data_IF_575514449634
#
_entry.id   IF_575514449634
#
_cell.length_a   1.000
_cell.length_b   1.000
_cell.length_c   1.000
_cell.angle_alpha   90.00
_cell.angle_beta   90.00
_cell.angle_gamma   90.00
#
_symmetry.space_group_name_H-M   'P 1'
#
loop_
_entity.id
_entity.type
_entity.pdbx_description
1 polymer ?
#
# COMPACT_ATOMS: atom_id res chain seq x y z
N UNK A 1 -44.79 -91.53 -70.19
CA UNK A 1 -45.79 -92.28 -69.19
C UNK A 1 -44.71 -92.59 -67.84
N UNK A 2 -45.34 -91.87 -66.80
CA UNK A 2 -44.58 -91.55 -65.63
C UNK A 2 -43.07 -91.92 -64.77
N UNK A 3 -42.77 -91.27 -64.16
CA UNK A 3 -43.23 -90.51 -63.15
C UNK A 3 -42.35 -90.66 -61.62
N UNK A 4 -42.04 -89.34 -61.07
CA UNK A 4 -41.70 -89.13 -59.91
C UNK A 4 -40.37 -90.52 -58.97
N UNK A 5 -39.93 -89.20 -58.40
CA UNK A 5 -39.48 -89.05 -56.81
C UNK A 5 -37.37 -88.56 -56.72
N UNK A 6 -37.42 -87.21 -56.12
CA UNK A 6 -36.71 -86.81 -55.06
C UNK A 6 -35.64 -88.01 -54.33
N UNK A 7 -35.03 -87.07 -53.82
CA UNK A 7 -33.98 -86.19 -53.17
C UNK A 7 -32.36 -85.84 -53.00
N UNK A 8 -32.17 -84.81 -52.52
CA UNK A 8 -30.75 -84.90 -51.88
C UNK A 8 -29.68 -84.11 -52.06
N UNK A 9 -28.97 -83.43 -51.02
CA UNK A 9 -27.56 -82.73 -50.42
C UNK A 9 -26.55 -82.19 -51.72
N UNK A 10 -26.49 -80.96 -51.40
CA UNK A 10 -25.30 -80.02 -50.95
C UNK A 10 -24.03 -80.52 -51.60
N UNK A 11 -23.43 -79.50 -51.92
CA UNK A 11 -21.85 -78.92 -51.73
C UNK A 11 -21.45 -78.33 -53.02
N UNK A 12 -21.38 -76.45 -52.83
CA UNK A 12 -19.98 -75.59 -52.91
C UNK A 12 -19.08 -75.41 -53.75
N UNK A 13 -19.58 -74.71 -54.55
CA UNK A 13 -17.75 -73.77 -54.74
C UNK A 13 -18.55 -73.08 -55.80
N UNK A 14 -18.32 -71.34 -55.59
CA UNK A 14 -16.81 -70.67 -55.38
C UNK A 14 -17.38 -69.45 -55.91
N UNK A 15 -17.55 -68.55 -55.03
CA UNK A 15 -17.99 -67.13 -55.69
C UNK A 15 -16.88 -66.28 -55.81
N UNK A 16 -16.15 -65.84 -56.74
CA UNK A 16 -15.27 -64.69 -56.99
C UNK A 16 -15.71 -63.67 -56.58
N UNK A 17 -15.99 -62.71 -55.26
CA UNK A 17 -16.34 -61.54 -55.58
C UNK A 17 -14.80 -60.42 -55.81
N UNK A 18 -15.20 -60.05 -57.33
CA UNK A 18 -13.99 -58.91 -57.71
C UNK A 18 -14.57 -57.66 -56.70
N UNK A 19 -13.70 -57.43 -55.62
CA UNK A 19 -13.74 -56.21 -55.15
C UNK A 19 -12.88 -54.91 -55.69
N UNK A 20 -13.89 -53.47 -55.89
CA UNK A 20 -13.36 -52.82 -56.94
C UNK A 20 -13.36 -51.56 -55.54
N UNK A 21 -11.51 -51.05 -55.75
CA UNK A 21 -11.31 -50.46 -54.67
C UNK A 21 -11.94 -49.04 -54.88
N UNK A 22 -12.92 -48.61 -53.83
CA UNK A 22 -12.76 -47.41 -53.34
C UNK A 22 -11.72 -46.66 -53.55
N UNK A 23 -11.54 -45.79 -54.20
CA UNK A 23 -10.18 -44.73 -54.07
C UNK A 23 -11.05 -43.84 -52.84
N UNK A 24 -10.68 -43.64 -51.54
CA UNK A 24 -10.97 -42.34 -50.25
C UNK A 24 -9.62 -41.57 -50.73
N UNK A 25 -10.27 -40.73 -51.48
CA UNK A 25 -9.62 -39.27 -51.58
C UNK A 25 -9.83 -38.64 -49.90
N UNK A 26 -8.32 -38.70 -49.38
CA UNK A 26 -7.93 -38.42 -48.37
C UNK A 26 -7.10 -36.94 -48.83
N UNK A 27 -8.46 -35.58 -49.32
CA UNK A 27 -8.09 -34.44 -49.27
C UNK A 27 -7.87 -33.90 -47.77
N UNK A 28 -6.19 -34.06 -47.44
CA UNK A 28 -5.26 -32.97 -46.65
C UNK A 28 -5.62 -31.62 -47.26
N UNK A 29 -7.15 -31.19 -46.31
CA UNK A 29 -7.48 -29.81 -46.08
C UNK A 29 -6.52 -28.46 -45.80
N UNK A 30 -5.62 -28.43 -46.79
CA UNK A 30 -4.38 -26.96 -46.64
C UNK A 30 -5.09 -25.55 -45.92
N UNK A 31 -4.62 -25.36 -45.26
CA UNK A 31 -5.28 -24.62 -44.52
C UNK A 31 -3.55 -23.42 -43.66
N UNK A 32 -3.51 -22.89 -44.61
CA UNK A 32 -2.02 -21.79 -44.50
C UNK A 32 -2.71 -20.74 -43.62
N UNK A 33 -3.38 -20.86 -42.64
CA UNK A 33 -3.98 -19.51 -41.55
C UNK A 33 -3.59 -19.94 -40.35
N UNK A 34 -3.41 -19.27 -39.54
CA UNK A 34 -4.06 -19.28 -38.11
C UNK A 34 -5.85 -19.50 -37.57
N UNK A 35 -5.52 -19.98 -37.30
CA UNK A 35 -7.54 -19.90 -36.70
C UNK A 35 -7.56 -19.95 -34.85
N UNK A 36 -8.85 -19.79 -35.02
CA UNK A 36 -9.68 -19.17 -33.58
C UNK A 36 -8.60 -17.78 -32.93
N UNK A 37 -8.71 -16.92 -33.93
CA UNK A 37 -8.05 -15.35 -33.35
C UNK A 37 -9.27 -15.06 -32.57
N UNK A 38 -8.44 -14.52 -31.08
CA UNK A 38 -9.47 -13.62 -30.60
C UNK A 38 -8.81 -12.69 -29.90
N UNK A 39 -9.27 -11.48 -30.19
CA UNK A 39 -8.64 -9.98 -29.29
C UNK A 39 -9.84 -9.69 -27.81
N UNK A 40 -9.13 -9.51 -27.00
CA UNK A 40 -9.98 -8.89 -25.79
C UNK A 40 -9.06 -8.71 -25.10
N UNK A 41 -9.69 -7.35 -24.34
CA UNK A 41 -9.48 -6.19 -23.31
C UNK A 41 -8.53 -6.72 -22.42
N UNK A 42 -7.30 -6.51 -22.44
CA UNK A 42 -6.51 -6.86 -21.43
C UNK A 42 -5.69 -5.45 -20.36
N UNK A 43 -6.78 -4.87 -19.99
CA UNK A 43 -6.52 -3.39 -18.77
C UNK A 43 -6.03 -2.51 -20.09
N UNK A 44 -4.61 -2.24 -19.83
CA UNK A 44 -3.83 -1.08 -20.75
C UNK A 44 -3.48 -1.26 -22.42
N UNK A 45 -3.64 -2.92 -22.79
CA UNK A 45 -3.70 -3.42 -24.15
C UNK A 45 -4.78 -4.23 -24.57
N UNK A 46 -4.52 -4.36 -25.88
CA UNK A 46 -5.59 -5.67 -26.48
C UNK A 46 -5.21 -6.92 -26.64
N UNK A 47 -4.74 -7.57 -25.75
CA UNK A 47 -4.51 -9.46 -25.99
C UNK A 47 -5.38 -10.09 -27.17
N UNK A 48 -4.57 -10.05 -27.85
CA UNK A 48 -4.57 -11.26 -29.30
C UNK A 48 -4.36 -12.70 -28.95
N UNK A 49 -4.78 -13.48 -28.97
CA UNK A 49 -5.11 -15.10 -28.96
C UNK A 49 -5.30 -15.61 -30.19
N UNK A 50 -4.49 -16.99 -31.04
CA UNK A 50 -4.30 -17.39 -31.52
C UNK A 50 -3.94 -18.88 -31.79
N UNK A 51 -3.83 -19.79 -32.71
CA UNK A 51 -3.76 -21.22 -32.45
C UNK A 51 -3.25 -21.26 -34.35
N UNK A 52 -1.96 -21.83 -34.21
CA UNK A 52 -0.85 -21.82 -34.91
C UNK A 52 -1.57 -22.62 -36.09
N UNK A 53 -1.18 -22.53 -37.38
CA UNK A 53 -1.72 -23.15 -38.62
C UNK A 53 -0.94 -24.39 -38.59
N UNK A 54 -1.98 -25.77 -38.41
CA UNK A 54 -1.55 -27.20 -38.51
C UNK A 54 -0.29 -27.33 -40.30
N UNK A 55 -0.25 -26.44 -41.12
CA UNK A 55 -0.10 -26.87 -42.55
C UNK A 55 1.36 -26.13 -42.66
N UNK A 56 1.32 -24.79 -42.34
CA UNK A 56 2.49 -24.15 -42.48
C UNK A 56 3.06 -23.36 -41.17
N UNK A 57 4.70 -23.34 -41.22
CA UNK A 57 5.34 -23.04 -39.97
C UNK A 57 6.16 -21.45 -40.59
N UNK A 58 5.54 -20.65 -39.93
CA UNK A 58 5.98 -18.80 -41.19
C UNK A 58 5.87 -17.91 -40.37
N UNK A 59 6.16 -17.08 -39.91
CA UNK A 59 6.38 -15.43 -39.15
C UNK A 59 4.92 -15.07 -38.86
N UNK A 60 4.33 -14.83 -38.48
CA UNK A 60 2.82 -13.91 -37.98
C UNK A 60 2.71 -12.76 -38.08
N UNK A 61 2.14 -12.15 -39.17
CA UNK A 61 2.22 -10.70 -39.26
C UNK A 61 1.33 -10.10 -38.82
N UNK A 62 0.84 -9.12 -37.87
CA UNK A 62 -0.30 -8.94 -36.90
C UNK A 62 -0.26 -6.87 -37.53
N UNK A 63 -1.65 -7.06 -38.26
CA UNK A 63 -2.13 -6.18 -39.00
C UNK A 63 -3.37 -5.35 -37.92
N UNK A 64 -3.36 -4.21 -38.06
CA UNK A 64 -4.71 -3.37 -37.14
C UNK A 64 -4.78 -2.12 -38.13
N UNK A 65 -6.40 -2.29 -38.01
CA UNK A 65 -7.25 -1.07 -38.22
C UNK A 65 -8.61 -0.40 -38.09
N UNK A 66 -9.02 0.68 -38.28
CA UNK A 66 -10.46 1.24 -37.53
C UNK A 66 -11.82 0.79 -38.01
N UNK A 67 -11.43 -0.01 -39.37
CA UNK A 67 -12.82 -0.61 -39.29
C UNK A 67 -12.06 -2.24 -39.87
N UNK A 68 -13.32 -2.89 -40.07
CA UNK A 68 -13.16 -4.14 -40.23
C UNK A 68 -12.36 -4.57 -41.35
N UNK A 69 -11.22 -4.95 -41.16
CA UNK A 69 -10.04 -5.65 -42.33
C UNK A 69 -10.88 -6.31 -43.34
N UNK A 70 -10.72 -5.85 -44.25
CA UNK A 70 -11.06 -7.23 -45.80
C UNK A 70 -10.17 -6.71 -46.90
N UNK A 71 -9.99 -7.64 -47.96
CA UNK A 71 -9.18 -7.82 -48.92
C UNK A 71 -9.55 -5.75 -49.96
N UNK A 72 -10.01 -5.23 -49.63
CA UNK A 72 -10.76 -4.45 -50.00
C UNK A 72 -9.83 -2.61 -49.43
N UNK A 73 -9.87 -2.91 -47.97
CA UNK A 73 -8.84 -2.14 -47.14
C UNK A 73 -7.55 -2.56 -46.51
N UNK A 74 -6.88 -3.71 -46.69
CA UNK A 74 -5.86 -4.43 -46.61
C UNK A 74 -4.88 -3.58 -46.62
N UNK A 75 -4.76 -2.53 -47.47
CA UNK A 75 -3.75 -2.14 -48.17
C UNK A 75 -3.88 -0.16 -46.59
N UNK A 76 -4.65 -0.19 -46.99
CA UNK A 76 -4.27 0.86 -45.47
C UNK A 76 -4.40 0.25 -43.87
N UNK A 77 -4.28 -1.09 -43.74
CA UNK A 77 -4.15 -1.89 -42.32
C UNK A 77 -2.54 -1.53 -42.32
N UNK A 78 -2.72 -0.99 -40.50
CA UNK A 78 -0.92 -0.41 -40.48
C UNK A 78 -0.95 -2.12 -39.73
N UNK A 79 0.21 -2.83 -40.28
CA UNK A 79 1.14 -3.64 -39.88
C UNK A 79 2.12 -3.54 -38.03
N UNK A 80 1.37 -4.11 -37.22
CA UNK A 80 1.88 -3.68 -35.91
C UNK A 80 3.37 -4.36 -35.10
N UNK A 81 3.43 -5.49 -35.82
CA UNK A 81 4.33 -6.62 -35.55
C UNK A 81 4.43 -7.73 -36.08
N UNK A 82 5.74 -8.56 -36.30
CA UNK A 82 5.92 -9.40 -36.82
C UNK A 82 7.01 -10.59 -35.69
N UNK A 83 5.63 -11.72 -35.52
CA UNK A 83 5.40 -12.68 -34.51
C UNK A 83 6.39 -14.29 -35.19
N UNK A 84 7.84 -14.72 -34.13
CA UNK A 84 7.77 -15.96 -34.76
C UNK A 84 7.10 -16.94 -34.71
N UNK A 85 6.98 -18.19 -35.91
CA UNK A 85 6.84 -19.34 -34.85
C UNK A 85 6.96 -19.93 -33.67
N UNK A 86 5.13 -20.20 -33.47
CA UNK A 86 5.44 -20.80 -32.36
C UNK A 86 5.09 -19.89 -30.80
N UNK A 87 4.75 -18.47 -31.04
CA UNK A 87 4.27 -17.47 -30.22
C UNK A 87 2.72 -17.42 -30.58
N UNK A 88 2.23 -17.43 -30.22
CA UNK A 88 0.51 -17.43 -30.37
C UNK A 88 -0.77 -16.55 -29.52
N UNK A 89 0.07 -16.13 -28.99
CA UNK A 89 0.11 -14.65 -27.78
C UNK A 89 0.66 -13.19 -28.23
N UNK A 90 0.09 -12.35 -28.59
CA UNK A 90 0.42 -10.85 -28.75
C UNK A 90 -0.13 -9.62 -28.09
N UNK A 91 0.03 -8.73 -27.32
CA UNK A 91 -0.09 -7.18 -26.54
C UNK A 91 -0.33 -6.23 -27.86
N UNK A 92 -1.27 -5.61 -27.87
CA UNK A 92 -0.94 -4.51 -28.58
C UNK A 92 -1.31 -2.96 -27.78
N UNK A 93 -0.52 -2.21 -27.31
CA UNK A 93 -1.00 -1.19 -26.85
C UNK A 93 -1.35 -0.05 -27.55
N UNK A 94 -2.59 0.44 -28.40
CA UNK A 94 -2.98 1.63 -29.28
C UNK A 94 -3.00 3.32 -28.55
N UNK A 95 -2.67 3.16 -27.18
CA UNK A 95 -3.09 4.29 -26.27
C UNK A 95 -3.98 5.22 -26.87
N UNK A 96 -5.20 5.20 -27.42
CA UNK A 96 -6.23 5.74 -27.30
C UNK A 96 -7.71 4.99 -27.10
N UNK A 97 -8.61 5.46 -27.07
CA UNK A 97 -10.06 4.58 -26.99
C UNK A 97 -10.65 4.09 -28.03
N UNK A 98 -9.84 4.06 -29.45
CA UNK A 98 -10.43 4.19 -30.58
C UNK A 98 -10.58 2.35 -30.24
N UNK A 99 -11.99 2.15 -31.20
CA UNK A 99 -12.28 0.44 -31.36
C UNK A 99 -11.49 0.35 -32.53
N UNK A 100 -10.48 -1.13 -32.79
CA UNK A 100 -9.86 -1.49 -33.71
C UNK A 100 -10.13 -2.52 -33.82
N UNK A 101 -9.96 -2.96 -35.07
CA UNK A 101 -10.12 -4.26 -35.80
C UNK A 101 -8.64 -4.96 -35.92
N UNK A 102 -8.66 -6.38 -35.91
CA UNK A 102 -6.90 -7.00 -36.14
C UNK A 102 -7.34 -8.03 -37.32
N UNK A 103 -6.03 -8.32 -37.73
CA UNK A 103 -5.74 -9.60 -38.62
C UNK A 103 -5.01 -10.20 -38.29
N UNK A 104 -4.48 -11.37 -38.68
CA UNK A 104 -3.04 -12.07 -38.13
C UNK A 104 -2.95 -13.03 -39.20
N UNK A 105 -2.10 -12.81 -40.56
CA UNK A 105 -1.85 -13.25 -41.77
C UNK A 105 -0.61 -14.15 -41.50
N UNK A 106 0.13 -15.09 -42.09
CA UNK A 106 1.08 -16.07 -42.50
C UNK A 106 2.24 -15.37 -43.90
N UNK A 107 3.38 -15.76 -43.65
CA UNK A 107 4.03 -15.49 -44.34
C UNK A 107 4.62 -16.76 -45.14
N UNK A 108 4.17 -16.56 -46.50
CA UNK A 108 4.58 -17.58 -47.42
C UNK A 108 6.16 -18.27 -47.28
N UNK A 109 6.68 -19.55 -47.50
CA UNK A 109 7.85 -19.55 -48.24
C UNK A 109 8.76 -18.66 -49.12
N UNK A 110 8.18 -18.20 -49.99
CA UNK A 110 8.63 -17.36 -50.63
C UNK A 110 8.52 -15.93 -50.64
N UNK A 111 8.04 -15.57 -49.14
CA UNK A 111 8.27 -14.31 -48.69
C UNK A 111 7.04 -13.78 -48.75
N UNK A 112 5.93 -13.78 -49.36
CA UNK A 112 5.02 -13.06 -49.17
C UNK A 112 3.78 -13.28 -48.59
N UNK A 113 2.57 -12.78 -48.40
CA UNK A 113 1.83 -13.13 -47.07
C UNK A 113 0.42 -13.72 -47.70
N UNK A 114 -0.01 -14.75 -46.58
CA UNK A 114 -0.96 -15.51 -47.37
C UNK A 114 -2.48 -14.42 -46.75
N UNK A 115 -2.87 -13.76 -48.03
CA UNK A 115 -3.57 -12.73 -47.72
C UNK A 115 -5.74 -13.27 -47.85
N UNK A 116 -5.59 -14.03 -47.20
CA UNK A 116 -6.73 -14.94 -46.67
C UNK A 116 -7.58 -13.92 -45.38
N UNK A 117 -8.59 -14.12 -45.82
CA UNK A 117 -9.28 -13.04 -44.27
C UNK A 117 -10.76 -13.78 -44.22
N UNK A 118 -10.78 -14.32 -43.32
CA UNK A 118 -11.53 -15.01 -42.96
C UNK A 118 -12.13 -14.75 -41.45
N UNK A 119 -13.52 -14.42 -41.15
CA UNK A 119 -14.11 -14.52 -39.73
C UNK A 119 -14.19 -15.09 -39.21
N UNK A 120 -13.57 -14.95 -38.08
CA UNK A 120 -13.80 -15.55 -36.99
C UNK A 120 -12.27 -16.82 -36.71
N UNK A 121 -11.29 -16.78 -37.71
CA UNK A 121 -10.32 -17.13 -37.63
C UNK A 121 -9.21 -16.62 -37.56
N UNK A 122 -8.96 -15.74 -38.69
CA UNK A 122 -7.87 -15.01 -38.44
C UNK A 122 -7.75 -13.23 -38.63
N UNK A 123 -9.18 -13.22 -38.75
CA UNK A 123 -9.55 -11.93 -38.60
C UNK A 123 -10.43 -11.43 -37.52
N UNK A 124 -10.78 -10.64 -36.71
CA UNK A 124 -11.86 -10.09 -35.48
C UNK A 124 -13.04 -9.27 -36.90
N UNK A 125 -14.30 -9.81 -36.17
CA UNK A 125 -15.41 -8.87 -36.60
C UNK A 125 -16.04 -8.09 -35.86
N UNK A 126 -15.83 -8.13 -34.38
CA UNK A 126 -15.84 -7.34 -33.33
C UNK A 126 -14.76 -6.46 -33.25
N UNK A 127 -14.96 -4.56 -33.04
CA UNK A 127 -13.99 -4.25 -32.87
C UNK A 127 -13.36 -4.24 -31.62
N UNK A 128 -12.72 -3.98 -31.04
CA UNK A 128 -12.07 -4.31 -29.49
C UNK A 128 -10.69 -2.84 -29.48
N UNK A 129 -11.47 -2.05 -28.16
CA UNK A 129 -10.75 -0.14 -27.74
C UNK A 129 -10.40 -1.08 -26.37
N UNK A 130 -9.11 -0.67 -26.24
CA UNK A 130 -8.18 -0.31 -24.91
C UNK A 130 -8.78 0.51 -24.07
N UNK A 131 -7.92 0.29 -22.67
CA UNK A 131 -8.87 1.76 -21.97
C UNK A 131 -7.29 3.02 -22.25
N UNK A 132 -7.04 3.55 -22.29
CA UNK A 132 -6.19 4.62 -22.79
C UNK A 132 -5.41 5.01 -21.61
N UNK A 133 -3.86 4.77 -21.71
CA UNK A 133 -3.18 5.26 -21.08
C UNK A 133 -3.03 6.75 -20.69
N UNK A 134 -4.02 7.10 -19.63
CA UNK A 134 -4.11 8.77 -19.69
C UNK A 134 -3.17 8.75 -18.51
N UNK A 135 -2.08 9.85 -18.97
CA UNK A 135 -0.80 9.88 -18.27
C UNK A 135 -1.75 10.99 -16.68
N UNK A 136 -0.38 10.42 -15.89
CA UNK A 136 -1.24 10.63 -14.41
C UNK A 136 -0.89 12.83 -14.53
N UNK A 137 -0.35 12.94 -15.59
CA UNK A 137 -0.33 14.39 -15.82
C UNK A 137 -1.52 14.77 -16.19
N UNK A 138 -1.97 14.32 -17.17
CA UNK A 138 -3.82 14.27 -17.56
C UNK A 138 -4.71 14.23 -16.58
N UNK A 139 -4.35 13.41 -15.86
CA UNK A 139 -5.46 13.02 -14.36
C UNK A 139 -5.37 14.03 -13.40
N UNK A 140 -3.89 14.96 -13.40
CA UNK A 140 -3.62 15.70 -12.59
C UNK A 140 -4.69 17.00 -12.01
N UNK A 141 -4.69 17.51 -10.85
CA UNK A 141 -5.29 18.62 -10.33
C UNK A 141 -4.30 19.96 -10.85
N UNK A 142 -4.47 20.84 -11.84
CA UNK A 142 -3.93 22.28 -12.14
C UNK A 142 -4.38 22.79 -10.90
N UNK A 143 -3.28 24.09 -10.34
CA UNK A 143 -3.63 24.42 -9.20
C UNK A 143 -3.19 25.78 -10.15
N UNK A 144 -4.48 26.93 -9.45
CA UNK A 144 -4.45 27.98 -9.74
C UNK A 144 -4.80 29.36 -8.87
N UNK A 145 -4.12 30.03 -9.47
CA UNK A 145 -4.78 31.39 -8.23
C UNK A 145 -3.80 31.43 -6.83
N UNK A 146 -3.16 30.98 -6.32
CA UNK A 146 -2.09 30.93 -5.36
C UNK A 146 -1.85 32.13 -5.03
N UNK A 147 -2.48 32.52 -3.63
CA UNK A 147 -2.32 33.89 -3.00
C UNK A 147 -1.82 33.50 -1.13
N UNK A 148 -1.20 34.15 -1.09
CA UNK A 148 -0.72 34.03 0.62
C UNK A 148 -1.12 35.77 1.31
N UNK A 149 -1.55 35.77 2.27
CA UNK A 149 -1.95 36.65 3.12
C UNK A 149 -2.07 36.11 4.60
N UNK A 150 -1.25 37.46 5.29
CA UNK A 150 -1.26 37.37 6.62
C UNK A 150 -2.75 38.22 7.20
N UNK A 151 -2.96 36.72 8.46
CA UNK A 151 -4.48 36.63 9.08
C UNK A 151 -4.37 36.26 10.30
N UNK A 152 -4.75 37.73 11.12
CA UNK A 152 -4.19 37.36 12.69
C UNK A 152 -2.87 36.74 12.94
N UNK A 153 -2.63 35.43 13.70
CA UNK A 153 -1.22 34.74 14.04
C UNK A 153 -0.75 34.02 12.49
N UNK A 154 -1.27 33.81 11.76
CA UNK A 154 -1.29 32.99 10.63
C UNK A 154 -1.10 33.56 9.23
N UNK A 155 -0.91 32.22 7.90
CA UNK A 155 -0.75 32.92 6.85
C UNK A 155 -1.76 32.08 5.94
N UNK A 156 -2.94 32.71 5.55
CA UNK A 156 -3.65 32.24 5.08
C UNK A 156 -3.47 31.83 3.59
N UNK A 157 -3.58 30.99 3.09
CA UNK A 157 -3.68 30.52 1.54
C UNK A 157 -4.66 30.29 0.94
N UNK A 158 -5.04 31.30 -0.24
CA UNK A 158 -6.27 30.90 -1.29
C UNK A 158 -5.88 30.44 -2.77
N UNK A 159 -6.45 29.39 -3.49
CA UNK A 159 -5.87 29.00 -4.40
C UNK A 159 -7.63 27.85 -5.21
N UNK A 160 -7.20 27.52 -6.31
CA UNK A 160 -8.43 27.01 -6.89
C UNK A 160 -7.44 25.94 -7.70
N UNK A 161 -8.25 24.94 -7.46
CA UNK A 161 -8.10 23.43 -8.43
C UNK A 161 -9.21 23.60 -9.31
N UNK A 162 -8.64 22.97 -10.75
CA UNK A 162 -9.75 22.48 -11.38
C UNK A 162 -10.54 21.08 -11.66
N UNK A 163 -10.23 20.28 -10.93
CA UNK A 163 -10.35 18.93 -10.20
C UNK A 163 -10.80 19.11 -8.79
N UNK A 164 -11.52 18.76 -8.39
CA UNK A 164 -12.09 18.07 -6.98
C UNK A 164 -11.61 16.61 -6.50
N UNK A 165 -11.31 15.85 -7.11
CA UNK A 165 -11.14 14.49 -6.52
C UNK A 165 -10.00 14.19 -6.51
N UNK A 166 -8.57 15.01 -6.35
CA UNK A 166 -7.33 15.05 -5.90
C UNK A 166 -7.13 15.06 -4.65
N UNK A 167 -5.85 14.72 -4.52
CA UNK A 167 -5.13 15.26 -3.14
C UNK A 167 -3.74 16.06 -3.49
N UNK A 168 -3.45 17.42 -2.68
CA UNK A 168 -2.75 18.36 -2.71
C UNK A 168 -1.60 18.55 -2.00
N UNK A 169 -0.49 18.17 -2.21
CA UNK A 169 0.18 18.96 -1.11
C UNK A 169 1.11 19.90 -1.00
N UNK A 170 1.00 20.82 0.29
CA UNK A 170 1.63 21.95 0.02
C UNK A 170 2.83 22.38 1.00
N UNK A 171 3.76 22.82 0.53
CA UNK A 171 5.23 22.98 0.45
C UNK A 171 5.59 24.63 1.23
N UNK A 172 5.96 24.91 1.91
CA UNK A 172 7.17 26.44 2.16
C UNK A 172 8.58 25.80 2.78
N UNK A 173 8.90 27.25 2.04
CA UNK A 173 10.14 27.42 2.14
C UNK A 173 10.54 28.84 2.79
N UNK A 174 11.77 29.45 3.48
CA UNK A 174 12.00 29.90 3.24
C UNK A 174 13.11 30.75 1.86
N UNK A 175 13.40 30.18 1.20
CA UNK A 175 13.39 30.66 -0.07
C UNK A 175 12.54 30.69 -1.40
N UNK A 176 13.07 30.83 -2.64
CA UNK A 176 11.77 30.54 -3.35
C UNK A 176 11.70 29.58 -4.34
N UNK A 177 10.62 28.77 -4.30
CA UNK A 177 10.33 27.38 -4.97
C UNK A 177 10.10 27.27 -6.16
N UNK A 178 11.42 27.71 -7.61
CA UNK A 178 11.50 28.05 -8.19
C UNK A 178 11.53 26.60 -9.17
N UNK A 179 12.79 26.12 -8.71
CA UNK A 179 12.91 24.81 -9.20
C UNK A 179 13.10 23.46 -8.28
N UNK A 180 13.72 22.42 -8.81
CA UNK A 180 12.99 21.15 -7.89
C UNK A 180 14.28 20.83 -6.53
N UNK A 181 15.66 21.90 -6.85
CA UNK A 181 16.31 21.89 -5.61
C UNK A 181 15.47 22.89 -4.28
N UNK A 182 14.78 23.56 -4.96
CA UNK A 182 14.00 24.73 -4.12
C UNK A 182 13.02 23.84 -3.31
N UNK A 183 12.70 22.59 -4.26
CA UNK A 183 11.32 21.70 -3.51
C UNK A 183 11.61 20.66 -2.69
N UNK A 184 12.79 20.77 -2.88
CA UNK A 184 13.76 19.64 -2.36
C UNK A 184 14.25 20.03 -0.77
N UNK A 185 14.48 21.08 -0.83
CA UNK A 185 14.50 21.96 0.23
C UNK A 185 13.33 22.70 1.14
N UNK A 186 12.10 22.51 0.81
CA UNK A 186 10.91 22.72 1.55
C UNK A 186 10.58 21.49 2.32
N UNK A 187 10.17 22.31 3.26
CA UNK A 187 9.12 21.65 4.09
C UNK A 187 7.88 21.68 3.56
N UNK A 188 7.30 20.16 3.68
CA UNK A 188 5.88 19.60 3.34
C UNK A 188 5.13 19.95 4.74
N UNK A 189 4.10 21.36 4.50
CA UNK A 189 3.46 21.44 5.87
C UNK A 189 1.79 20.69 5.83
N UNK A 190 1.51 19.88 4.86
CA UNK A 190 0.25 19.69 4.97
C UNK A 190 -0.02 18.70 3.79
N UNK A 191 -0.92 17.60 3.67
CA UNK A 191 -1.77 17.27 2.73
C UNK A 191 -3.29 17.73 2.39
N UNK A 192 -3.73 17.85 1.61
CA UNK A 192 -5.50 18.56 1.40
C UNK A 192 -6.03 18.03 0.22
N UNK A 193 -7.50 17.66 0.22
CA UNK A 193 -8.17 17.53 -0.74
C UNK A 193 -8.43 18.56 -1.84
N UNK A 194 -8.54 18.35 -3.00
CA UNK A 194 -7.83 19.13 -4.42
C UNK A 194 -9.82 20.01 -4.17
N UNK A 195 -10.90 19.74 -3.62
CA UNK A 195 -12.26 21.16 -3.16
C UNK A 195 -12.08 22.11 -2.21
N UNK A 196 -11.15 21.63 -1.57
CA UNK A 196 -10.31 22.85 -0.20
C UNK A 196 -9.98 23.98 -0.99
N UNK A 197 -9.92 25.50 -1.05
CA UNK A 197 -9.71 26.67 -1.77
C UNK A 197 -8.90 27.25 -0.64
N UNK A 198 -8.53 27.27 0.58
CA UNK A 198 -8.18 27.58 1.43
C UNK A 198 -7.78 26.87 2.40
N UNK A 199 -6.31 27.15 2.79
CA UNK A 199 -5.45 26.80 3.35
C UNK A 199 -4.85 27.16 4.78
N UNK A 200 -4.99 27.45 5.96
CA UNK A 200 -4.09 28.27 7.28
C UNK A 200 -2.60 28.00 7.42
N UNK A 201 -1.37 28.44 7.52
CA UNK A 201 -0.32 27.97 8.13
C UNK A 201 0.07 29.14 9.33
N UNK A 202 0.68 28.54 10.56
CA UNK A 202 1.39 28.95 11.29
C UNK A 202 2.59 28.97 11.07
N UNK A 203 3.71 29.67 10.59
CA UNK A 203 4.98 30.12 10.67
C UNK A 203 5.61 30.81 11.39
N UNK A 204 7.14 30.57 11.49
CA UNK A 204 7.30 31.33 12.78
C UNK A 204 7.42 32.59 12.58
N UNK A 205 7.05 33.80 13.00
CA UNK A 205 7.26 35.11 12.93
C UNK A 205 8.62 35.88 12.87
N UNK A 206 8.53 37.20 11.70
CA UNK A 206 9.66 37.48 11.53
C UNK A 206 10.39 36.73 10.59
N UNK A 207 9.76 35.67 9.89
CA UNK A 207 10.99 35.50 8.41
C UNK A 207 9.90 35.31 7.43
N UNK A 208 10.38 35.70 6.17
CA UNK A 208 9.72 35.83 5.06
C UNK A 208 10.13 33.92 4.37
N UNK A 209 8.47 33.96 4.29
CA UNK A 209 8.03 32.46 3.70
C UNK A 209 7.52 32.58 2.50
N UNK A 210 7.86 31.85 1.74
CA UNK A 210 7.25 31.03 0.11
C UNK A 210 7.00 29.94 -0.11
N UNK A 211 5.15 29.81 -0.60
CA UNK A 211 4.74 28.68 -0.50
C UNK A 211 4.95 28.03 -2.70
N UNK A 212 4.04 26.57 -2.24
CA UNK A 212 4.12 25.78 -3.27
C UNK A 212 3.10 25.03 -2.96
N UNK A 213 1.71 24.78 -4.01
CA UNK A 213 0.82 23.95 -4.00
C UNK A 213 1.08 22.71 -5.20
N UNK A 214 0.99 21.31 -4.98
CA UNK A 214 1.33 20.65 -6.35
C UNK A 214 0.23 19.12 -5.72
N UNK A 215 -0.19 18.81 -7.23
CA UNK A 215 -0.85 17.15 -6.83
C UNK A 215 0.12 16.35 -6.57
N UNK A 216 -0.19 15.66 -5.43
CA UNK A 216 0.49 15.17 -4.69
C UNK A 216 1.14 13.25 -5.69
N UNK A 217 0.42 12.85 -6.57
CA UNK A 217 0.81 11.89 -7.68
C UNK A 217 1.69 12.76 -8.36
N UNK A 218 1.60 13.67 -8.83
CA UNK A 218 2.87 14.55 -10.21
C UNK A 218 4.05 14.56 -8.73
N UNK A 219 4.06 15.39 -7.32
CA UNK A 219 5.34 14.99 -6.89
C UNK A 219 5.72 13.40 -6.95
N UNK A 220 4.72 12.38 -6.56
CA UNK A 220 5.30 10.68 -6.57
C UNK A 220 6.02 10.71 -7.93
N UNK A 221 5.52 10.92 -8.85
CA UNK A 221 6.44 10.33 -10.27
C UNK A 221 7.01 11.46 -10.86
N UNK A 222 7.06 12.30 -10.23
CA UNK A 222 8.13 13.71 -11.24
C UNK A 222 8.13 14.65 -12.11
N UNK A 223 7.01 14.40 -12.12
CA UNK A 223 6.27 15.20 -13.32
C UNK A 223 5.64 16.39 -13.27
N UNK A 224 5.38 16.66 -12.20
CA UNK A 224 5.12 18.14 -11.66
C UNK A 224 5.92 19.33 -12.23
N UNK A 225 5.22 20.50 -12.06
CA UNK A 225 5.79 21.87 -13.21
C UNK A 225 5.55 23.14 -11.94
N UNK A 226 6.62 23.79 -12.32
CA UNK A 226 6.26 25.13 -11.25
C UNK A 226 5.74 25.79 -12.00
N UNK A 227 5.01 26.88 -11.83
CA UNK A 227 3.88 28.03 -12.39
C UNK A 227 3.83 29.25 -11.61
N UNK A 228 5.35 30.13 -12.11
CA UNK A 228 5.01 31.16 -10.99
C UNK A 228 4.09 32.07 -10.87
N UNK A 229 3.00 32.08 -9.75
CA UNK A 229 1.65 32.78 -9.41
C UNK A 229 0.66 32.14 -9.62
N UNK A 230 0.71 30.71 -9.94
CA UNK A 230 0.17 29.77 -10.26
C UNK A 230 -0.47 28.96 -8.91
N UNK A 231 0.83 28.16 -8.52
CA UNK A 231 1.14 26.77 -7.99
C UNK A 231 2.23 27.22 -7.16
N UNK A 232 2.81 28.05 -7.40
CA UNK A 232 4.28 28.97 -6.77
C UNK A 232 3.94 30.06 -6.43
N UNK A 233 4.02 30.46 -5.02
CA UNK A 233 4.01 31.82 -4.85
C UNK A 233 5.51 32.74 -4.97
N UNK A 234 5.05 33.89 -6.14
CA UNK A 234 6.24 34.70 -6.53
C UNK A 234 7.11 35.69 -4.92
N UNK A 235 6.09 35.86 -4.29
CA UNK A 235 6.42 37.03 -3.62
C UNK A 235 6.33 36.51 -2.17
N UNK A 236 7.43 36.49 -1.06
CA UNK A 236 7.14 35.82 0.24
C UNK A 236 6.43 36.86 1.13
N UNK A 237 5.87 36.10 1.92
CA UNK A 237 4.94 36.31 3.17
C UNK A 237 5.59 36.38 4.32
N UNK A 238 5.08 37.21 5.14
CA UNK A 238 6.56 37.09 6.18
C UNK A 238 4.94 38.29 7.85
N UNK A 239 4.85 37.09 8.98
CA UNK A 239 4.19 37.60 9.48
C UNK A 239 5.00 38.67 10.46
N UNK A 240 4.09 39.72 10.60
CA UNK A 240 5.29 41.11 11.68
C UNK A 240 5.23 40.10 13.28
N UNK A 241 6.70 41.07 13.16
CA UNK A 241 7.03 40.78 14.76
C UNK A 241 6.05 40.91 16.07
N UNK A 242 5.15 42.13 15.81
CA UNK A 242 4.04 42.59 16.53
C UNK A 242 3.54 41.19 17.07
N UNK A 243 2.96 40.34 16.11
CA UNK A 243 2.06 39.19 16.70
C UNK A 243 2.99 38.05 17.77
N UNK A 244 3.94 38.61 18.08
CA UNK A 244 4.57 38.08 19.55
C UNK A 244 4.34 38.34 20.52
N UNK A 245 3.89 39.44 20.59
CA UNK A 245 3.03 40.15 21.98
C UNK A 245 2.05 39.96 22.36
N UNK A 246 0.77 39.02 21.61
CA UNK A 246 -0.34 38.37 21.55
C UNK A 246 -0.34 36.77 21.24
N UNK A 247 0.14 36.35 22.93
CA UNK A 247 -0.44 34.78 22.74
C UNK A 247 -0.01 33.71 22.40
N UNK A 248 1.25 33.94 22.08
CA UNK A 248 1.91 32.40 22.20
C UNK A 248 2.00 31.99 23.25
N UNK A 249 0.93 30.89 23.43
CA UNK A 249 1.36 29.47 24.15
C UNK A 249 2.43 29.55 23.64
N UNK A 250 3.37 29.05 24.74
CA UNK A 250 4.83 28.31 24.19
C UNK A 250 4.46 26.87 23.74
N UNK A 251 5.08 26.93 22.60
CA UNK A 251 5.13 25.20 21.95
C UNK A 251 5.39 24.17 22.80
N UNK A 252 4.23 23.68 23.59
CA UNK A 252 4.56 22.40 24.43
C UNK A 252 5.07 20.93 23.76
N UNK A 253 6.30 21.21 23.01
CA UNK A 253 6.97 20.46 21.96
C UNK A 253 8.22 20.93 22.02
N UNK A 254 8.74 20.44 23.14
CA UNK A 254 10.53 20.44 23.23
C UNK A 254 10.96 19.39 22.17
N UNK A 255 10.91 19.78 20.91
CA UNK A 255 11.27 18.70 20.13
C UNK A 255 12.95 19.01 20.25
N UNK A 256 13.41 17.86 21.49
CA UNK A 256 15.00 17.62 21.75
C UNK A 256 15.56 17.08 20.27
N UNK A 257 16.52 18.04 19.72
CA UNK A 257 16.55 16.97 18.69
C UNK A 257 17.90 15.77 19.64
N UNK A 258 17.57 14.37 18.89
CA UNK A 258 17.94 12.77 19.04
C UNK A 258 19.23 13.48 19.31
N UNK A 259 19.44 12.74 21.14
CA UNK A 259 21.04 12.76 21.43
C UNK A 259 21.95 12.83 20.82
N UNK A 260 23.30 13.32 20.27
CA UNK A 260 24.06 12.46 19.60
C UNK A 260 24.54 11.30 19.74
N UNK A 261 24.50 10.75 18.35
CA UNK A 261 24.35 9.18 18.90
C UNK A 261 25.97 8.57 19.33
N UNK A 262 26.42 8.26 20.41
CA UNK A 262 27.49 8.29 21.66
C UNK A 262 28.14 7.17 20.84
N UNK A 263 29.21 7.73 20.62
CA UNK A 263 30.22 6.24 19.99
C UNK A 263 30.63 5.22 21.38
N UNK A 264 30.14 4.09 20.48
CA UNK A 264 30.46 3.33 22.19
C UNK A 264 31.64 2.44 21.90
N UNK A 265 33.01 2.91 22.45
CA UNK A 265 34.24 2.14 21.94
C UNK A 265 34.19 1.06 22.90
N UNK A 266 34.85 0.29 22.07
CA UNK A 266 35.14 -1.08 23.51
C UNK A 266 36.60 -0.92 23.45
N UNK A 267 37.48 -0.44 22.88
CA UNK A 267 38.98 -0.39 23.04
C UNK A 267 39.19 1.29 22.64
N UNK A 268 40.25 1.25 23.85
CA UNK A 268 41.03 2.73 24.10
C UNK A 268 41.95 2.76 22.51
N UNK A 269 41.02 4.27 22.00
CA UNK A 269 41.91 4.74 20.55
C UNK A 269 43.38 4.95 20.89
N UNK A 270 43.94 5.21 21.85
CA UNK A 270 45.57 5.37 22.08
C UNK A 270 46.02 4.35 22.13
N UNK A 271 45.94 3.31 23.64
CA UNK A 271 46.46 2.39 23.71
C UNK A 271 46.36 1.15 23.55
N UNK A 272 44.76 1.01 22.91
CA UNK A 272 44.74 -0.44 22.55
C UNK A 272 43.59 -1.76 23.76
N UNK A 273 44.16 -1.30 24.88
CA UNK A 273 43.76 -1.69 25.85
C UNK A 273 41.93 -1.79 25.48
N UNK A 274 41.13 -2.84 26.32
CA UNK A 274 39.67 -3.05 26.43
C UNK A 274 39.10 -2.35 27.52
N UNK A 275 38.07 -1.04 26.90
CA UNK A 275 37.40 -0.37 27.80
C UNK A 275 36.29 -1.12 29.04
N UNK A 276 36.09 -0.52 30.07
CA UNK A 276 35.38 -1.23 30.71
C UNK A 276 33.73 -1.56 30.02
N UNK A 277 32.88 -2.79 30.14
CA UNK A 277 31.74 -2.63 29.59
C UNK A 277 30.60 -1.82 29.27
N UNK A 278 30.18 -1.34 28.33
CA UNK A 278 29.96 -0.09 27.64
C UNK A 278 28.59 0.53 28.54
N UNK A 279 27.84 -0.44 29.51
CA UNK A 279 26.44 -0.22 30.30
C UNK A 279 27.27 0.53 31.15
N UNK A 280 28.46 0.74 31.88
CA UNK A 280 29.36 1.80 32.66
C UNK A 280 29.72 3.02 31.87
N UNK A 281 29.74 2.91 30.71
CA UNK A 281 30.50 3.92 29.95
C UNK A 281 29.15 4.90 29.93
N UNK A 282 27.61 4.22 30.17
CA UNK A 282 26.46 5.24 29.91
C UNK A 282 25.82 6.10 30.70
N UNK A 283 26.77 6.10 32.11
CA UNK A 283 25.90 6.96 32.87
C UNK A 283 27.19 7.55 33.77
N UNK A 284 27.70 8.46 33.82
CA UNK A 284 28.39 9.08 34.76
C UNK A 284 28.04 8.73 35.93
N UNK A 285 29.16 8.58 36.59
CA UNK A 285 29.23 8.24 38.27
C UNK A 285 28.55 9.03 38.96
N UNK A 286 27.52 8.90 39.54
CA UNK A 286 26.72 9.79 40.35
C UNK A 286 27.48 10.92 41.34
N UNK A 287 27.36 11.98 41.03
CA UNK A 287 28.33 13.09 41.83
C UNK A 287 27.96 13.95 42.62
N UNK A 288 27.49 13.76 43.72
CA UNK A 288 27.12 14.71 44.96
C UNK A 288 26.77 16.02 44.21
N UNK A 289 25.89 16.67 44.29
CA UNK A 289 25.21 17.88 43.53
C UNK A 289 26.11 18.74 44.47
N UNK A 290 26.60 19.96 44.21
CA UNK A 290 26.93 21.21 44.30
C UNK A 290 26.06 21.95 45.79
N UNK A 291 26.17 22.37 46.68
CA UNK A 291 24.87 22.69 47.78
C UNK A 291 24.37 24.13 47.01
N UNK A 292 24.65 24.90 46.06
CA UNK A 292 23.98 25.66 45.83
C UNK A 292 23.19 25.53 44.35
N UNK A 293 23.67 24.16 44.20
CA UNK A 293 23.23 23.81 42.83
C UNK A 293 21.37 22.64 43.66
N UNK A 294 21.50 22.55 44.38
CA UNK A 294 20.77 21.45 45.56
C UNK A 294 19.80 22.82 46.07
N UNK A 295 20.17 24.01 46.82
CA UNK A 295 19.23 24.78 46.93
C UNK A 295 18.08 25.53 45.77
N UNK A 296 18.93 25.55 44.68
CA UNK A 296 17.91 25.97 43.76
C UNK A 296 17.29 24.94 43.20
N UNK A 297 17.34 23.58 42.76
CA UNK A 297 16.69 22.07 42.69
C UNK A 297 15.50 22.12 43.66
N UNK A 298 15.70 22.01 44.87
CA UNK A 298 14.83 22.12 46.09
C UNK A 298 14.02 23.16 46.33
N UNK A 299 14.11 24.43 45.36
CA UNK A 299 13.42 25.35 45.24
C UNK A 299 12.62 25.44 44.21
N UNK A 300 12.70 24.72 43.04
CA UNK A 300 12.42 24.48 42.01
C UNK A 300 11.38 23.25 42.29
N UNK A 301 11.72 22.27 42.66
CA UNK A 301 10.60 21.40 43.53
C UNK A 301 9.93 21.71 43.96
N UNK A 302 10.02 22.68 45.21
CA UNK A 302 8.88 23.24 46.18
C UNK A 302 7.90 24.31 45.18
N UNK A 303 7.75 24.29 44.10
CA UNK A 303 7.20 25.41 43.57
C UNK A 303 6.28 24.50 42.09
N UNK A 304 6.45 23.17 42.54
CA UNK A 304 6.11 21.95 41.80
C UNK A 304 4.69 21.23 42.81
N UNK A 305 3.73 21.83 42.27
CA UNK A 305 2.45 20.82 43.05
C UNK A 305 2.26 19.75 43.17
N UNK A 306 2.47 18.74 44.08
CA UNK A 306 2.49 17.24 44.43
C UNK A 306 1.35 17.35 43.23
N UNK A 307 1.39 16.12 42.82
CA UNK A 307 1.05 15.63 41.50
C UNK A 307 -0.09 14.23 42.28
N UNK A 308 -1.13 14.75 43.16
CA UNK A 308 -1.81 13.54 43.68
C UNK A 308 -2.50 12.86 42.64
N UNK A 309 -1.81 11.92 42.40
CA UNK A 309 -2.15 10.46 41.30
C UNK A 309 -3.38 10.14 41.93
N UNK A 310 -4.56 10.14 41.31
CA UNK A 310 -5.89 9.41 41.23
C UNK A 310 -5.78 8.41 41.56
N UNK A 311 -6.08 7.43 42.72
CA UNK A 311 -6.21 6.05 42.81
C UNK A 311 -6.31 5.35 41.39
N UNK A 312 -5.51 4.12 41.28
CA UNK A 312 -5.93 3.77 39.81
C UNK A 312 -6.97 2.28 40.37
N UNK A 313 -8.25 2.60 39.35
CA UNK A 313 -9.43 1.61 39.54
C UNK A 313 -9.48 0.86 38.55
N UNK A 314 -9.70 -0.69 39.06
CA UNK A 314 -10.09 -1.47 38.00
C UNK A 314 -10.97 -1.72 36.87
N UNK A 315 -10.00 -1.88 35.47
CA UNK A 315 -10.71 -1.44 34.52
C UNK A 315 -11.61 -2.88 33.85
N UNK A 316 -12.39 -2.86 33.49
CA UNK A 316 -12.75 -4.25 32.79
C UNK A 316 -13.51 -3.64 31.20
N UNK A 317 -13.07 -3.92 30.27
CA UNK A 317 -13.03 -3.30 28.51
C UNK A 317 -14.76 -4.12 29.03
N UNK A 318 -16.00 -2.96 28.19
CA UNK A 318 -17.21 -3.29 27.74
C UNK A 318 -16.81 -4.48 26.93
N UNK A 319 -15.93 -4.72 25.75
CA UNK A 319 -16.14 -5.59 25.06
C UNK A 319 -15.75 -7.13 25.73
N UNK A 320 -15.27 -7.04 26.55
CA UNK A 320 -15.06 -8.25 27.95
C UNK A 320 -15.80 -8.80 28.70
N UNK A 321 -17.00 -7.90 28.49
CA UNK A 321 -18.43 -7.95 29.59
C UNK A 321 -19.39 -8.47 28.71
N UNK A 322 -19.77 -7.68 27.58
CA UNK A 322 -21.39 -7.88 26.61
C UNK A 322 -20.76 -8.08 25.30
N UNK A 323 -20.97 -9.72 25.24
CA UNK A 323 -20.63 -10.26 23.80
C UNK A 323 -20.83 -11.77 23.79
N UNK A 324 -21.64 -11.96 22.32
CA UNK A 324 -21.83 -13.67 22.07
C UNK A 324 -19.94 -14.56 22.13
N UNK A 325 -19.64 -14.49 23.17
CA UNK A 325 -18.22 -14.94 23.30
C UNK A 325 -18.40 -16.71 23.07
N UNK A 326 -17.68 -17.39 22.80
CA UNK A 326 -17.69 -19.00 22.27
C UNK A 326 -15.55 -19.32 22.65
N UNK A 327 -15.70 -20.66 23.81
CA UNK A 327 -14.56 -21.10 23.61
C UNK A 327 -13.59 -20.54 24.75
N UNK A 328 -12.41 -20.10 24.55
CA UNK A 328 -11.75 -19.43 24.95
C UNK A 328 -11.37 -18.05 25.77
N UNK A 329 -12.30 -17.04 24.54
CA UNK A 329 -13.22 -15.73 25.28
C UNK A 329 -14.27 -15.90 26.59
N UNK A 330 -14.62 -16.72 26.56
CA UNK A 330 -15.77 -17.18 27.28
C UNK A 330 -15.14 -17.51 28.93
N UNK A 331 -14.47 -18.20 28.60
CA UNK A 331 -13.85 -18.79 30.02
C UNK A 331 -12.79 -17.66 30.95
N UNK A 332 -12.38 -16.67 29.47
CA UNK A 332 -11.80 -15.19 30.33
C UNK A 332 -12.73 -14.51 30.94
N UNK A 333 -14.25 -14.29 30.20
CA UNK A 333 -14.87 -13.43 30.45
C UNK A 333 -15.50 -14.07 32.33
N UNK A 334 -15.73 -15.03 32.06
CA UNK A 334 -16.21 -15.70 33.37
C UNK A 334 -15.00 -15.65 34.62
N UNK A 335 -13.65 -15.26 34.27
CA UNK A 335 -12.90 -15.20 35.24
C UNK A 335 -12.79 -13.67 35.44
N UNK A 336 -13.20 -12.70 34.42
CA UNK A 336 -13.36 -11.66 35.23
C UNK A 336 -14.45 -11.26 35.86
N UNK A 337 -15.94 -11.73 35.77
CA UNK A 337 -16.59 -11.54 35.96
C UNK A 337 -17.07 -11.99 37.21
N UNK A 338 -16.72 -13.39 37.70
CA UNK A 338 -16.69 -13.95 39.09
C UNK A 338 -15.52 -13.55 39.92
N UNK A 339 -14.35 -13.16 39.45
CA UNK A 339 -12.82 -12.95 40.24
C UNK A 339 -12.57 -11.45 40.51
N UNK A 340 -12.15 -10.98 39.22
CA UNK A 340 -11.47 -9.65 38.81
C UNK A 340 -12.51 -8.61 39.50
N UNK A 341 -13.80 -8.76 39.06
CA UNK A 341 -14.97 -7.96 39.70
C UNK A 341 -15.19 -7.43 40.92
N UNK A 342 -14.52 -8.55 41.93
CA UNK A 342 -14.83 -8.58 43.48
C UNK A 342 -13.70 -8.02 44.30
N UNK A 343 -12.41 -8.08 43.35
CA UNK A 343 -11.52 -7.42 43.85
C UNK A 343 -10.65 -8.82 44.52
N UNK A 344 -10.97 -9.60 43.63
CA UNK A 344 -10.14 -10.74 44.27
C UNK A 344 -8.89 -10.90 43.09
N UNK A 345 -7.88 -10.23 43.01
CA UNK A 345 -6.44 -9.52 42.42
C UNK A 345 -5.95 -11.42 42.32
N UNK A 346 -5.38 -11.43 43.90
CA UNK A 346 -4.50 -12.39 44.13
C UNK A 346 -5.14 -14.15 43.45
N UNK A 347 -6.41 -14.30 43.82
CA UNK A 347 -7.05 -15.42 42.87
C UNK A 347 -7.04 -15.33 41.31
N UNK A 348 -7.24 -14.00 40.88
CA UNK A 348 -7.10 -13.74 39.06
C UNK A 348 -5.88 -14.03 38.61
N UNK A 349 -5.10 -13.74 39.85
CA UNK A 349 -3.69 -13.87 38.93
C UNK A 349 -3.62 -15.00 38.50
N UNK A 350 -3.58 -16.03 39.99
CA UNK A 350 -3.73 -17.36 39.35
C UNK A 350 -4.37 -18.32 38.29
N UNK A 351 -6.01 -17.81 38.03
CA UNK A 351 -6.48 -17.92 37.17
C UNK A 351 -6.33 -17.25 35.92
N UNK A 352 -5.53 -16.64 36.05
CA UNK A 352 -4.91 -15.75 34.63
C UNK A 352 -3.46 -16.69 33.77
N UNK A 353 -2.79 -16.97 35.04
CA UNK A 353 -1.63 -18.13 34.78
C UNK A 353 -1.90 -19.32 34.13
N UNK A 354 -2.58 -19.35 34.72
CA UNK A 354 -3.47 -21.05 34.45
C UNK A 354 -4.20 -20.82 32.91
N UNK A 355 -5.12 -19.68 33.12
CA UNK A 355 -5.29 -19.76 31.29
C UNK A 355 -4.42 -19.32 30.67
N UNK A 356 -2.93 -18.62 30.54
CA UNK A 356 -2.11 -18.13 29.47
C UNK A 356 -1.60 -19.61 29.39
N UNK A 357 -1.28 -20.95 30.45
CA UNK A 357 -0.31 -21.69 30.21
C UNK A 357 -0.99 -22.72 28.84
N UNK A 358 -1.92 -22.65 28.61
CA UNK A 358 -2.33 -23.27 27.22
C UNK A 358 -2.37 -21.86 25.94
N UNK A 359 -1.94 -22.63 25.00
CA UNK A 359 -1.44 -21.64 23.80
C UNK A 359 -3.19 -21.53 23.29
N UNK A 360 -3.73 -20.47 23.10
CA UNK A 360 -4.96 -20.30 22.32
C UNK A 360 -4.64 -19.04 21.40
N UNK A 361 -5.99 -18.59 20.69
CA UNK A 361 -5.73 -17.47 19.71
C UNK A 361 -5.31 -16.38 20.58
N UNK A 362 -4.32 -15.43 19.77
CA UNK A 362 -3.14 -14.24 20.20
C UNK A 362 -4.19 -12.86 20.84
N UNK A 363 -5.02 -12.91 20.58
CA UNK A 363 -6.23 -11.72 20.83
C UNK A 363 -6.50 -12.17 22.03
N UNK A 364 -7.17 -13.26 22.50
CA UNK A 364 -7.50 -13.77 24.11
C UNK A 364 -6.21 -13.77 24.94
N UNK A 365 -5.34 -14.15 24.27
CA UNK A 365 -3.79 -14.09 24.99
C UNK A 365 -3.21 -12.65 25.14
N UNK A 366 -3.59 -11.77 24.68
CA UNK A 366 -3.31 -10.38 24.50
C UNK A 366 -4.20 -9.78 25.69
N UNK A 367 -5.59 -9.88 25.70
CA UNK A 367 -6.63 -9.28 26.32
C UNK A 367 -6.37 -9.94 28.39
N UNK A 368 -5.95 -11.84 28.03
CA UNK A 368 -5.75 -12.13 29.69
C UNK A 368 -4.50 -11.49 30.27
N UNK A 369 -3.35 -11.14 29.17
CA UNK A 369 -2.13 -10.52 30.16
C UNK A 369 -2.47 -9.00 30.74
N UNK A 370 -3.44 -8.27 29.81
CA UNK A 370 -3.52 -6.78 29.88
C UNK A 370 -4.33 -6.97 31.47
N UNK A 371 -5.08 -7.64 31.48
CA UNK A 371 -6.30 -8.09 33.03
C UNK A 371 -4.79 -8.53 34.19
N UNK A 372 -4.04 -9.39 33.13
CA UNK A 372 -3.19 -10.13 34.27
C UNK A 372 -2.34 -9.13 35.03
N UNK A 373 -2.08 -8.00 33.70
CA UNK A 373 -1.06 -6.84 34.38
C UNK A 373 -1.89 -6.09 35.78
N UNK A 374 -3.38 -5.95 35.92
CA UNK A 374 -3.65 -5.24 36.28
C UNK A 374 -4.03 -5.92 37.52
N UNK A 375 -4.04 -7.10 37.68
CA UNK A 375 -4.05 -7.81 38.92
C UNK A 375 -2.78 -8.07 39.37
N UNK A 376 -1.68 -8.17 39.07
CA UNK A 376 -0.03 -7.75 39.25
C UNK A 376 0.23 -6.29 40.14
N UNK A 377 -0.61 -5.10 39.44
CA UNK A 377 -0.15 -4.53 39.81
C UNK A 377 -1.02 -3.69 41.42
N UNK A 378 -2.54 -4.53 41.65
CA UNK A 378 -3.14 -4.84 42.67
C UNK A 378 -2.22 -5.33 44.06
N UNK A 379 -1.51 -6.59 43.48
CA UNK A 379 -0.65 -7.21 44.32
C UNK A 379 0.49 -6.46 44.59
N UNK A 380 0.63 -5.18 44.21
CA UNK A 380 1.90 -4.98 44.42
C UNK A 380 3.72 -5.57 43.34
N UNK A 381 3.04 -6.44 42.38
CA UNK A 381 4.10 -7.49 41.60
C UNK A 381 4.07 -6.59 40.60
N UNK A 382 4.92 -4.50 40.27
CA UNK A 382 4.86 -4.20 39.25
C UNK A 382 6.17 -4.14 38.70
N UNK A 383 6.67 -5.18 38.61
CA UNK A 383 8.01 -5.83 37.82
C UNK A 383 7.03 -6.74 36.75
N UNK A 384 6.19 -7.45 37.33
CA UNK A 384 5.50 -8.85 36.41
C UNK A 384 4.78 -7.96 35.83
N UNK A 385 3.29 -7.00 36.83
CA UNK A 385 3.33 -6.08 35.86
C UNK A 385 3.06 -5.07 34.58
N UNK A 386 4.17 -4.95 34.55
CA UNK A 386 4.53 -4.48 33.90
C UNK A 386 5.52 -5.41 32.34
N UNK A 387 5.66 -6.43 32.38
CA UNK A 387 6.28 -7.27 31.72
C UNK A 387 4.96 -7.55 30.88
N UNK A 388 3.59 -8.15 31.62
CA UNK A 388 2.44 -8.36 31.21
C UNK A 388 2.11 -7.03 30.35
N UNK A 389 1.64 -6.16 30.99
CA UNK A 389 1.22 -4.90 29.81
C UNK A 389 2.46 -4.41 28.34
N UNK A 390 3.44 -4.51 28.59
CA UNK A 390 4.03 -4.55 27.47
C UNK A 390 3.69 -5.48 26.33
N UNK A 391 3.69 -6.94 26.90
CA UNK A 391 3.40 -8.09 25.91
C UNK A 391 2.19 -7.57 25.71
N UNK A 392 1.07 -7.30 25.99
CA UNK A 392 -0.16 -6.99 25.62
C UNK A 392 -0.47 -5.74 24.57
N UNK A 393 0.88 -4.55 24.34
CA UNK A 393 0.68 -3.50 23.57
C UNK A 393 0.33 -4.13 22.15
N UNK A 394 0.75 -5.15 21.48
CA UNK A 394 0.20 -5.03 20.18
C UNK A 394 -0.77 -4.65 19.84
N UNK A 395 -2.51 -5.49 20.85
CA UNK A 395 -3.27 -5.02 20.71
C UNK A 395 -4.06 -4.36 21.44
N UNK A 396 -3.56 -3.85 22.69
CA UNK A 396 -3.92 -2.79 23.94
C UNK A 396 -3.28 -1.73 24.39
N UNK A 397 -2.52 -1.29 23.51
CA UNK A 397 -1.52 -0.47 22.79
C UNK A 397 -2.44 0.92 24.33
N UNK A 398 -3.35 1.46 23.94
CA UNK A 398 -3.93 2.79 24.34
C UNK A 398 -4.28 2.50 25.91
N UNK A 399 -4.72 0.92 26.26
CA UNK A 399 -4.99 1.01 27.56
C UNK A 399 -3.98 0.48 27.89
N UNK A 400 -2.94 0.31 28.19
CA UNK A 400 -1.72 -0.51 28.65
C UNK A 400 -0.79 0.84 29.45
N UNK A 401 -0.87 2.04 27.84
CA UNK A 401 -0.21 3.11 28.75
C UNK A 401 -0.27 4.11 29.96
N UNK A 402 -1.42 4.30 30.47
CA UNK A 402 -2.10 4.49 31.79
C UNK A 402 -1.10 3.80 33.11
N UNK A 403 -1.27 2.34 32.55
CA UNK A 403 -0.55 1.42 34.16
C UNK A 403 0.78 1.41 33.86
N UNK A 404 1.73 1.72 32.72
CA UNK A 404 2.71 2.00 32.43
C UNK A 404 3.03 2.90 33.45
N UNK A 405 2.54 4.09 32.96
CA UNK A 405 3.23 4.96 33.52
C UNK A 405 2.88 4.96 34.63
N UNK A 406 2.18 4.07 35.53
CA UNK A 406 2.13 4.66 37.26
C UNK A 406 3.23 3.69 37.68
N UNK A 407 3.24 2.60 36.75
CA UNK A 407 4.01 1.77 37.43
C UNK A 407 5.56 2.38 37.55
N UNK A 408 6.39 3.38 36.50
CA UNK A 408 7.38 3.93 36.44
C UNK A 408 7.94 4.33 37.87
N UNK A 409 6.96 5.24 38.64
CA UNK A 409 7.79 5.90 39.65
C UNK A 409 7.87 4.65 40.41
N UNK A 410 7.19 4.21 40.70
CA UNK A 410 7.12 2.91 42.02
C UNK A 410 8.29 1.70 41.86
N UNK A 411 8.85 1.29 40.54
CA UNK A 411 9.84 0.50 40.41
C UNK A 411 11.28 1.25 40.36
N UNK A 412 11.11 2.74 40.45
CA UNK A 412 12.24 3.61 40.68
C UNK A 412 12.61 3.79 42.51
N UNK A 413 11.76 3.53 42.97
CA UNK A 413 11.45 3.53 44.52
C UNK A 413 11.75 2.12 45.68
N UNK A 414 11.62 1.22 44.47
CA UNK A 414 11.55 0.17 45.26
C UNK A 414 13.21 -0.58 45.61
N UNK A 415 13.04 -0.86 46.54
CA UNK A 415 14.99 -1.21 47.01
C UNK A 415 15.35 -2.50 46.40
#
# INVERSE_FOLDING_TARGET
MKGFRFPLTIAVMGLFLYSLPLYSQSGTIFSPFPSSLRAVEAGEGIRLTWRDSPDVLGTYHIFRHSTEIEEGNFSDAKEIAAVPPGISTFVDYPGDRQEYYYAVLLEDPDGGLFELFIPFRNKTVYPVSALPVVSEKELAASVTGLKAEVRGEGIQLRFQADRKDRSLTIYRHTDPIADVDGLLGASSIGMIESDQTTFTDYPIPGIPYYYGIFDTKLIQTGTFVFNPGQNISVQPVKIGEEARRTGLAAPSISLRSPPLPRLMLQRSVVSGDQLAPSLNQISPAPRPMGAAAAAVVDQLLADIPEKHEKPAEAEILPSHLHGDFSGAAYTLSLILRERFSKGEYEETAAALEEFLSIRREDSVDHAARFYLGQAYYFTGNYREALYQFLTAEEDYYAESQPWIDRIYPRLATSP
#
